data_IF_661738154387
#
_entry.id   IF_661738154387
#
_cell.length_a   1.000
_cell.length_b   1.000
_cell.length_c   1.000
_cell.angle_alpha   90.00
_cell.angle_beta   90.00
_cell.angle_gamma   90.00
#
_symmetry.space_group_name_H-M   'P 1'
#
loop_
_entity.id
_entity.type
_entity.pdbx_description
1 polymer ?
#
# COMPACT_ATOMS: atom_id res chain seq x y z
N UNK A 1 -6.92 9.89 -35.79
CA UNK A 1 -7.89 9.71 -34.32
C UNK A 1 -6.83 8.94 -33.20
N UNK A 2 -5.72 8.24 -33.54
CA UNK A 2 -5.33 7.51 -32.74
C UNK A 2 -4.43 8.29 -31.64
N UNK A 3 -4.43 9.28 -30.85
CA UNK A 3 -3.67 10.10 -29.99
C UNK A 3 -3.58 9.22 -28.64
N UNK A 4 -2.85 8.56 -28.45
CA UNK A 4 -2.53 8.20 -26.67
C UNK A 4 -1.81 8.99 -25.97
N UNK A 5 -2.44 9.18 -24.68
CA UNK A 5 -1.54 10.16 -23.67
C UNK A 5 -1.32 9.17 -22.47
N UNK A 6 0.05 9.44 -22.01
CA UNK A 6 0.50 8.32 -20.69
C UNK A 6 -0.82 8.77 -19.85
N UNK A 7 -0.91 7.78 -19.38
CA UNK A 7 -1.62 7.26 -18.34
C UNK A 7 -0.38 6.50 -17.34
N UNK A 8 -0.15 7.42 -15.83
CA UNK A 8 0.39 6.62 -14.99
C UNK A 8 -0.84 5.75 -13.83
N UNK A 9 -0.58 4.82 -13.39
CA UNK A 9 -1.70 3.53 -13.13
C UNK A 9 -0.57 3.66 -11.24
N UNK A 10 -1.49 4.28 -10.24
CA UNK A 10 -0.69 4.23 -9.18
C UNK A 10 -1.20 3.27 -7.81
N UNK A 11 -0.40 2.69 -7.60
CA UNK A 11 -1.03 1.73 -6.79
C UNK A 11 -1.23 1.51 -5.40
N UNK A 12 -2.43 1.01 -5.01
CA UNK A 12 -3.42 1.21 -4.36
C UNK A 12 -2.59 1.00 -2.73
N UNK A 13 -2.15 2.50 -2.47
CA UNK A 13 -1.88 2.62 -0.94
C UNK A 13 -2.57 3.09 -0.13
N UNK A 14 -2.82 2.46 1.08
CA UNK A 14 -3.58 2.76 1.73
C UNK A 14 -2.42 2.74 3.34
N UNK A 15 -3.15 4.18 4.28
CA UNK A 15 -2.86 4.50 5.60
C UNK A 15 -3.09 3.73 7.02
N UNK A 16 -2.49 2.59 7.14
CA UNK A 16 -2.69 1.54 8.25
C UNK A 16 -1.96 1.53 9.55
N UNK A 17 -2.36 1.31 10.53
CA UNK A 17 -1.71 0.86 11.68
C UNK A 17 -1.06 -0.71 11.39
N UNK A 18 0.48 -0.13 11.64
CA UNK A 18 1.15 -1.72 11.51
C UNK A 18 1.67 -1.79 12.43
N UNK A 19 2.28 -2.94 12.84
CA UNK A 19 3.29 -3.54 14.21
C UNK A 19 4.78 -3.29 13.12
N UNK A 20 5.67 -2.55 13.87
CA UNK A 20 7.06 -2.59 13.25
C UNK A 20 8.07 -2.40 13.89
N UNK A 21 8.43 -3.73 14.78
CA UNK A 21 9.16 -4.05 15.42
C UNK A 21 8.78 -3.81 17.09
N UNK A 22 7.67 -4.55 16.66
CA UNK A 22 6.83 -4.65 18.34
C UNK A 22 6.05 -3.38 18.39
N UNK A 23 6.17 -2.35 17.96
CA UNK A 23 5.54 -1.19 18.25
C UNK A 23 4.61 -0.46 16.74
N UNK A 24 2.97 -0.31 17.70
CA UNK A 24 2.21 0.05 16.49
C UNK A 24 2.40 1.20 16.07
N UNK A 25 3.07 1.42 14.48
CA UNK A 25 3.05 2.85 13.96
C UNK A 25 2.24 2.73 12.86
N UNK A 26 1.50 4.35 12.48
CA UNK A 26 0.56 4.33 11.30
C UNK A 26 1.83 4.85 9.89
N UNK A 27 1.77 3.38 8.89
CA UNK A 27 2.80 3.90 7.66
C UNK A 27 1.51 3.80 6.40
N UNK A 28 2.42 3.75 4.85
CA UNK A 28 1.60 3.86 4.24
C UNK A 28 2.05 2.61 3.80
N UNK A 29 0.81 1.37 3.05
CA UNK A 29 0.87 0.22 2.86
C UNK A 29 0.25 -0.41 1.58
N UNK A 30 0.82 -1.02 0.65
CA UNK A 30 -0.11 -1.27 -0.25
C UNK A 30 -0.99 -2.61 -0.23
N UNK A 31 -2.18 -2.29 -0.77
CA UNK A 31 -2.96 -3.47 -0.41
C UNK A 31 -2.74 -4.74 -0.85
N UNK A 32 -2.14 -5.19 -1.64
CA UNK A 32 -1.34 -6.09 -1.91
C UNK A 32 -0.60 -7.02 -0.65
N UNK A 33 0.48 -5.78 0.29
CA UNK A 33 0.78 -6.41 1.43
C UNK A 33 0.32 -6.84 2.32
N UNK A 34 -0.99 -5.86 2.69
CA UNK A 34 -1.80 -6.35 3.48
C UNK A 34 -2.47 -7.82 3.12
N UNK A 35 -2.45 -8.22 1.78
CA UNK A 35 -3.14 -9.12 1.55
C UNK A 35 -2.61 -10.57 1.88
N UNK A 36 -1.21 -10.03 1.66
CA UNK A 36 -0.13 -11.40 1.42
C UNK A 36 0.46 -11.64 2.66
N UNK A 37 -0.26 -10.82 4.46
CA UNK A 37 0.47 -10.62 5.30
C UNK A 37 1.55 -10.91 5.62
N UNK A 38 2.36 -9.90 5.00
CA UNK A 38 4.08 -9.52 5.12
C UNK A 38 4.03 -8.11 5.95
N UNK A 39 2.61 -7.92 6.26
CA UNK A 39 2.31 -6.63 7.27
C UNK A 39 1.35 -6.98 8.39
N UNK A 40 2.26 -7.04 9.31
CA UNK A 40 1.09 -7.47 10.89
C UNK A 40 -0.05 -6.26 11.04
N UNK A 41 -0.69 -6.26 10.88
CA UNK A 41 -1.98 -5.31 11.66
C UNK A 41 -1.53 -4.96 13.02
N UNK A 42 -1.28 -3.80 13.86
CA UNK A 42 -1.58 -3.98 14.75
C UNK A 42 -2.88 -3.53 15.88
#
# INVERSE_FOLDING_TARGET
SHRRSNRVWKSNIKRVSCKVNGTPRKLYVCASCLRSGKVERA
#
